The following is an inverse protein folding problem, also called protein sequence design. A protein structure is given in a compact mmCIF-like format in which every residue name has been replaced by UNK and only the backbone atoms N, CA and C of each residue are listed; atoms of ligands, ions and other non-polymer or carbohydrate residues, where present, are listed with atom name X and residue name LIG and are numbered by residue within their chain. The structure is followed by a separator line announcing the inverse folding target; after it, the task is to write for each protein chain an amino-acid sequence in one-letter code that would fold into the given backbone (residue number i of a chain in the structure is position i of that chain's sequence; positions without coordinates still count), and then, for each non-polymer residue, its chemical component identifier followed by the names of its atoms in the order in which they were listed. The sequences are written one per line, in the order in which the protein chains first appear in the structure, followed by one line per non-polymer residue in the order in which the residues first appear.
data_IF_900100665750
#
_entry.id   IF_900100665750
#
_cell.length_a   1.000
_cell.length_b   1.000
_cell.length_c   1.000
_cell.angle_alpha   90.00
_cell.angle_beta   90.00
_cell.angle_gamma   90.00
#
_symmetry.space_group_name_H-M   'P 1'
#
loop_
_entity.id
_entity.type
_entity.pdbx_description
1 polymer ?
#
# COMPACT_ATOMS: atom_id res chain seq x y z
N UNK A 1 -8.39 22.54 -35.41
CA UNK A 1 -7.96 23.16 -33.92
C UNK A 1 -8.79 22.31 -32.85
N UNK A 2 -10.16 21.75 -33.00
CA UNK A 2 -10.81 20.33 -32.15
C UNK A 2 -9.82 19.45 -31.25
N UNK A 3 -8.67 18.82 -32.30
CA UNK A 3 -8.03 17.83 -31.82
C UNK A 3 -7.44 18.34 -30.29
N UNK A 4 -6.81 19.38 -29.93
CA UNK A 4 -6.13 20.07 -28.84
C UNK A 4 -7.00 20.14 -27.69
N UNK A 5 -8.55 20.74 -27.71
CA UNK A 5 -9.69 21.40 -26.69
C UNK A 5 -9.44 19.95 -26.44
N UNK A 6 -10.16 19.21 -26.77
CA UNK A 6 -10.63 17.64 -26.51
C UNK A 6 -9.56 16.91 -26.01
N UNK A 7 -8.08 16.91 -26.30
CA UNK A 7 -7.60 16.11 -25.55
C UNK A 7 -6.70 16.88 -24.04
N UNK A 8 -6.81 18.27 -23.90
CA UNK A 8 -6.10 19.05 -23.11
C UNK A 8 -7.86 18.99 -21.78
N UNK A 9 -9.14 18.93 -21.84
CA UNK A 9 -10.47 18.13 -21.04
C UNK A 9 -9.77 16.72 -20.77
N UNK A 10 -9.26 16.28 -21.90
CA UNK A 10 -9.16 14.67 -21.19
C UNK A 10 -8.11 14.71 -19.92
N UNK A 11 -7.03 15.07 -20.58
CA UNK A 11 -6.02 15.20 -19.66
C UNK A 11 -6.00 16.03 -18.32
N UNK A 12 -6.88 17.07 -18.42
CA UNK A 12 -7.64 17.28 -17.07
C UNK A 12 -8.28 16.56 -16.43
N UNK A 13 -9.13 15.74 -17.01
CA UNK A 13 -10.32 14.86 -16.20
C UNK A 13 -9.34 13.77 -15.74
N UNK A 14 -8.22 13.29 -16.88
CA UNK A 14 -7.04 12.22 -16.27
C UNK A 14 -6.56 12.56 -14.92
N UNK A 15 -6.30 13.84 -14.59
CA UNK A 15 -4.82 14.66 -13.75
C UNK A 15 -6.23 14.51 -12.68
N UNK A 16 -7.22 14.89 -12.61
CA UNK A 16 -8.40 15.02 -11.58
C UNK A 16 -8.10 13.68 -11.06
N UNK A 17 -8.79 12.52 -11.61
CA UNK A 17 -8.74 10.95 -10.78
C UNK A 17 -7.64 10.68 -10.62
N UNK A 18 -6.51 10.95 -11.00
CA UNK A 18 -5.15 10.63 -10.43
C UNK A 18 -5.14 11.68 -9.26
N UNK A 19 -5.02 12.90 -8.88
CA UNK A 19 -4.87 13.37 -7.58
C UNK A 19 -6.28 12.47 -6.27
N UNK A 20 -7.43 12.20 -7.00
CA UNK A 20 -8.25 11.84 -6.45
C UNK A 20 -8.05 10.36 -5.81
N UNK A 21 -7.83 9.49 -7.09
CA UNK A 21 -6.86 8.33 -6.43
C UNK A 21 -5.73 8.46 -5.85
N UNK A 22 -4.99 9.46 -5.08
CA UNK A 22 -4.06 9.35 -4.58
C UNK A 22 -4.08 10.01 -3.20
N UNK A 23 -5.48 10.48 -3.32
CA UNK A 23 -6.13 10.87 -1.75
C UNK A 23 -6.84 9.96 -1.21
N UNK A 24 -7.58 9.05 -2.51
CA UNK A 24 -7.95 7.50 -1.76
C UNK A 24 -6.99 6.51 -1.25
N UNK A 25 -6.03 6.69 -1.91
CA UNK A 25 -4.60 5.78 -1.12
C UNK A 25 -4.34 6.48 0.38
N UNK A 26 -4.24 7.18 0.14
CA UNK A 26 -4.40 7.95 1.52
C UNK A 26 -4.61 7.64 2.98
N UNK A 27 -5.95 8.17 2.18
CA UNK A 27 -7.22 7.89 3.31
C UNK A 27 -7.06 6.48 3.93
N UNK A 28 -7.45 5.62 2.61
CA UNK A 28 -7.29 3.92 2.97
C UNK A 28 -6.32 3.69 4.22
N UNK A 29 -4.82 3.91 3.92
CA UNK A 29 -3.59 4.30 4.39
C UNK A 29 -4.01 4.17 5.75
N UNK A 30 -4.51 5.67 6.37
CA UNK A 30 -5.03 5.78 7.47
C UNK A 30 -5.87 4.99 8.12
N UNK A 31 -6.94 4.36 7.84
CA UNK A 31 -7.69 3.62 8.15
C UNK A 31 -7.06 2.17 8.22
N UNK A 32 -6.36 1.65 7.18
CA UNK A 32 -5.31 0.47 7.12
C UNK A 32 -4.74 0.75 8.65
N UNK A 33 -3.93 2.17 8.83
CA UNK A 33 -2.91 2.09 10.15
C UNK A 33 -4.12 1.79 11.31
N UNK A 34 -5.15 2.34 11.53
CA UNK A 34 -6.38 2.22 12.56
C UNK A 34 -6.54 0.83 12.59
N UNK A 35 -6.97 0.10 11.79
CA UNK A 35 -7.46 -1.43 11.98
C UNK A 35 -6.78 -2.28 11.71
N UNK A 36 -5.84 -2.36 11.17
CA UNK A 36 -4.71 -3.28 10.29
C UNK A 36 -5.53 -4.57 10.22
N UNK A 37 -5.96 -4.58 9.10
CA UNK A 37 -7.04 -5.30 8.83
C UNK A 37 -6.49 -6.46 7.80
N UNK A 38 -4.99 -6.25 7.41
CA UNK A 38 -4.21 -7.33 6.63
C UNK A 38 -3.76 -8.47 7.40
N UNK A 39 -3.43 -7.99 8.61
CA UNK A 39 -2.83 -8.77 9.54
C UNK A 39 -4.13 -10.05 10.29
N UNK A 40 -4.87 -9.40 10.50
CA UNK A 40 -6.27 -10.22 10.46
C UNK A 40 -6.46 -11.10 9.52
N UNK A 41 -6.57 -10.90 8.01
CA UNK A 41 -6.93 -11.67 6.68
C UNK A 41 -5.75 -12.83 7.18
N UNK A 42 -4.76 -12.09 7.27
CA UNK A 42 -2.46 -12.88 7.10
C UNK A 42 -3.54 -14.41 8.17
N UNK A 43 -3.76 -14.02 9.60
CA UNK A 43 -4.10 -14.76 10.67
C UNK A 43 -5.54 -15.94 10.06
N UNK A 44 -6.50 -15.46 10.06
CA UNK A 44 -7.68 -15.62 8.78
C UNK A 44 -7.17 -16.90 8.13
N UNK A 45 -6.47 -16.70 7.44
CA UNK A 45 -5.72 -16.89 6.23
C UNK A 45 -4.82 -18.50 6.42
N UNK A 46 -4.08 -17.99 7.92
CA UNK A 46 -3.38 -19.34 8.81
C UNK A 46 -4.14 -20.37 9.10
N UNK A 47 -5.53 -19.98 9.56
CA UNK A 47 -6.49 -21.11 10.23
C UNK A 47 -6.85 -21.46 9.17
N UNK A 48 -7.57 -21.46 8.56
CA UNK A 48 -8.19 -21.79 7.49
C UNK A 48 -7.04 -22.64 6.57
N UNK A 49 -6.01 -23.00 6.43
CA UNK A 49 -5.10 -23.52 6.07
C UNK A 49 -4.69 -24.77 6.89
N UNK A 50 -4.17 -24.05 8.00
CA UNK A 50 -4.01 -25.13 8.81
C UNK A 50 -5.24 -26.29 9.74
N UNK A 51 -6.62 -25.63 9.32
CA UNK A 51 -7.99 -26.17 9.76
C UNK A 51 -8.50 -26.29 11.03
N UNK A 52 -7.57 -25.08 11.93
CA UNK A 52 -8.06 -24.87 13.12
C UNK A 52 -8.67 -23.25 13.31
N UNK A 53 -10.06 -23.62 13.27
CA UNK A 53 -10.56 -22.41 12.98
C UNK A 53 -11.21 -21.88 14.60
N UNK A 54 -10.72 -22.39 15.39
CA UNK A 54 -10.80 -21.70 16.87
C UNK A 54 -9.41 -21.08 17.22
N UNK A 55 -8.14 -21.54 16.71
CA UNK A 55 -7.26 -20.62 16.46
C UNK A 55 -6.38 -21.29 17.88
N UNK A 56 -7.00 -22.29 18.44
CA UNK A 56 -6.56 -22.58 19.72
C UNK A 56 -5.69 -23.77 19.91
N UNK A 57 -5.32 -24.50 18.55
CA UNK A 57 -4.19 -25.48 18.59
C UNK A 57 -3.00 -25.30 17.63
N UNK A 58 -2.49 -26.23 16.47
CA UNK A 58 -1.62 -25.53 15.58
C UNK A 58 -1.36 -24.13 15.79
N UNK A 59 -2.51 -23.25 15.01
CA UNK A 59 -2.32 -21.78 14.92
C UNK A 59 -1.54 -21.04 16.14
N UNK A 60 -2.01 -21.73 17.17
CA UNK A 60 -1.45 -20.42 18.06
C UNK A 60 -0.03 -21.23 18.52
N UNK A 61 0.42 -22.21 18.67
CA UNK A 61 1.49 -22.64 18.61
C UNK A 61 2.44 -22.13 17.83
N UNK A 62 2.09 -22.05 16.30
CA UNK A 62 2.55 -21.47 15.24
C UNK A 62 3.12 -19.67 15.44
N UNK A 63 1.92 -19.16 16.24
CA UNK A 63 1.98 -17.55 16.48
C UNK A 63 3.10 -17.16 17.14
N UNK A 64 3.20 -18.20 18.73
CA UNK A 64 4.09 -18.12 19.46
C UNK A 64 5.56 -18.82 19.55
N UNK A 65 5.82 -19.50 17.99
CA UNK A 65 6.71 -19.90 17.92
C UNK A 65 8.05 -18.81 17.26
N UNK A 66 9.46 -18.80 17.92
CA UNK A 66 10.31 -17.49 18.06
C UNK A 66 10.39 -17.10 16.43
N UNK A 67 10.17 -17.73 15.42
CA UNK A 67 10.29 -17.17 13.77
C UNK A 67 9.13 -16.31 13.47
N UNK A 68 8.19 -16.88 14.30
CA UNK A 68 7.19 -15.59 13.96
C UNK A 68 6.47 -14.67 15.61
N UNK A 69 6.66 -15.20 16.69
CA UNK A 69 6.45 -14.09 17.29
C UNK A 69 7.68 -13.15 17.55
N UNK A 70 8.88 -12.81 17.10
CA UNK A 70 9.53 -11.86 16.58
C UNK A 70 9.19 -11.07 15.44
N UNK A 71 8.32 -11.11 14.90
CA UNK A 71 7.77 -10.45 13.49
C UNK A 71 6.42 -9.39 14.26
N UNK A 72 6.16 -9.60 15.73
CA UNK A 72 5.23 -9.00 16.08
C UNK A 72 5.43 -8.57 17.25
N UNK A 73 4.68 -7.64 18.16
CA UNK A 73 4.68 -7.13 19.72
C UNK A 73 3.28 -7.97 20.26
N UNK A 74 3.47 -8.42 21.42
CA UNK A 74 2.61 -9.16 22.44
C UNK A 74 2.10 -10.95 22.10
N UNK A 75 1.05 -11.29 22.60
CA UNK A 75 0.93 -12.42 22.55
C UNK A 75 -0.27 -12.53 21.39
N UNK A 76 -0.12 -13.92 21.62
CA UNK A 76 -1.53 -14.50 20.14
C UNK A 76 -2.65 -14.90 21.21
N UNK A 77 -3.48 -14.05 21.03
CA UNK A 77 -5.24 -14.35 21.36
C UNK A 77 -6.29 -14.21 20.69
N UNK A 78 -6.56 -15.99 20.30
CA UNK A 78 -7.70 -16.51 19.38
C UNK A 78 -9.15 -15.70 19.91
N UNK A 79 -8.84 -15.30 20.99
CA UNK A 79 -10.58 -14.69 22.01
C UNK A 79 -10.86 -13.25 21.26
N UNK A 80 -9.60 -12.71 21.09
CA UNK A 80 -10.30 -11.18 20.76
C UNK A 80 -10.68 -11.52 19.61
N UNK A 81 -9.69 -12.20 18.28
CA UNK A 81 -10.09 -12.55 17.07
C UNK A 81 -11.22 -13.29 16.72
N UNK A 82 -11.84 -14.69 17.52
CA UNK A 82 -12.92 -15.29 17.25
C UNK A 82 -14.23 -14.70 17.97
N UNK A 83 -13.60 -13.81 18.60
CA UNK A 83 -15.37 -12.56 19.07
C UNK A 83 -16.18 -12.55 17.88
N UNK A 84 -15.64 -12.44 16.47
CA UNK A 84 -16.44 -12.15 15.24
C UNK A 84 -16.72 -13.43 13.90
N UNK A 85 -16.18 -14.48 14.40
CA UNK A 85 -16.27 -15.11 13.73
C UNK A 85 -17.73 -16.18 13.69
N UNK A 86 -18.64 -16.10 15.38
CA UNK A 86 -19.69 -16.37 15.34
C UNK A 86 -20.81 -15.59 14.53
N UNK A 87 -21.45 -16.78 13.84
CA UNK A 87 -22.70 -16.65 12.67
C UNK A 87 -23.38 -15.39 12.51
N UNK A 88 -23.61 -14.49 13.47
CA UNK A 88 -24.57 -13.57 13.68
C UNK A 88 -24.09 -12.59 12.65
N UNK A 89 -25.72 -11.92 12.21
CA UNK A 89 -25.76 -10.79 11.10
C UNK A 89 -25.87 -9.82 11.28
N UNK A 90 -24.96 -9.30 12.23
CA UNK A 90 -24.63 -7.75 12.77
C UNK A 90 -23.28 -7.23 12.68
N UNK A 91 -22.87 -7.26 11.20
CA UNK A 91 -21.43 -6.76 10.27
C UNK A 91 -20.98 -5.74 10.87
N UNK A 92 -21.45 -4.37 11.34
CA UNK A 92 -21.20 -3.39 11.72
C UNK A 92 -20.72 -2.82 13.29
N UNK A 93 -20.74 -3.60 14.23
CA UNK A 93 -20.88 -3.93 15.86
C UNK A 93 -19.47 -3.91 15.73
N UNK A 94 -18.71 -4.75 15.14
CA UNK A 94 -17.52 -5.30 15.46
C UNK A 94 -16.37 -5.19 14.86
N UNK A 95 -15.95 -3.81 15.22
CA UNK A 95 -14.66 -2.90 14.55
C UNK A 95 -13.62 -2.97 15.38
N UNK A 96 -12.29 -3.83 14.74
CA UNK A 96 -11.25 -3.85 15.37
C UNK A 96 -10.43 -3.24 16.05
N UNK A 97 -10.61 -2.99 17.74
CA UNK A 97 -9.69 -2.49 18.16
C UNK A 97 -7.91 -2.89 18.10
N UNK A 98 -7.16 -2.00 17.58
CA UNK A 98 -5.24 -2.33 17.61
C UNK A 98 -5.52 -4.31 17.60
N UNK A 99 -5.24 -5.02 16.76
CA UNK A 99 -4.06 -5.73 17.32
C UNK A 99 -2.70 -5.85 16.64
N UNK A 100 -1.98 -6.45 16.99
CA UNK A 100 -0.50 -6.16 16.86
C UNK A 100 -0.01 -7.21 15.96
N UNK A 101 -0.40 -8.14 15.11
CA UNK A 101 -0.05 -9.36 14.89
C UNK A 101 0.44 -9.13 13.72
N UNK A 102 1.65 -10.21 12.72
CA UNK A 102 2.41 -9.17 11.77
C UNK A 102 1.04 -9.45 10.38
N UNK A 103 1.43 -8.46 9.78
CA UNK A 103 0.71 -8.29 8.03
C UNK A 103 1.38 -8.96 7.13
N UNK A 104 2.50 -9.74 7.21
CA UNK A 104 2.86 -10.54 6.59
C UNK A 104 3.92 -11.68 7.05
N UNK A 105 3.59 -12.93 6.99
CA UNK A 105 4.40 -13.86 7.26
C UNK A 105 5.42 -13.93 6.30
N UNK A 106 6.80 -14.29 6.31
CA UNK A 106 7.83 -14.74 5.15
C UNK A 106 7.21 -16.37 4.95
N UNK A 107 7.42 -16.84 3.90
CA UNK A 107 7.28 -18.49 3.30
C UNK A 107 8.06 -19.13 4.19
N UNK A 108 9.71 -18.55 4.20
CA UNK A 108 10.48 -19.22 4.35
C UNK A 108 10.32 -19.52 6.50
N UNK A 109 10.14 -18.52 7.30
CA UNK A 109 9.59 -18.60 8.26
C UNK A 109 8.66 -19.31 8.82
N UNK A 110 7.87 -19.20 8.07
CA UNK A 110 6.58 -20.72 7.84
C UNK A 110 6.79 -21.82 7.85
N UNK A 111 7.88 -22.48 6.93
CA UNK A 111 8.21 -23.38 6.69
C UNK A 111 8.65 -24.36 7.47
N UNK A 112 9.82 -23.69 7.87
CA UNK A 112 10.79 -23.70 9.15
C UNK A 112 10.18 -23.80 10.53
N UNK A 113 8.73 -22.94 11.17
CA UNK A 113 8.19 -22.81 11.81
C UNK A 113 7.52 -24.36 12.02
N UNK A 114 6.96 -24.94 10.71
CA UNK A 114 5.97 -26.10 10.83
C UNK A 114 7.27 -27.04 10.68
N UNK A 115 8.11 -27.26 9.71
CA UNK A 115 9.17 -28.61 10.27
C UNK A 115 9.43 -28.66 11.79
N UNK A 116 9.89 -27.03 12.88
CA UNK A 116 10.28 -27.83 14.29
C UNK A 116 9.10 -28.27 14.91
N UNK A 117 7.67 -27.54 14.98
CA UNK A 117 6.81 -27.81 15.56
C UNK A 117 6.39 -29.67 15.22
N UNK A 118 6.58 -30.05 14.05
CA UNK A 118 6.12 -31.34 13.32
C UNK A 118 7.60 -32.03 13.91
N UNK A 119 9.09 -31.40 13.93
CA UNK A 119 9.84 -32.54 14.31
C UNK A 119 9.97 -32.46 16.33
N UNK A 120 10.51 -30.76 17.01
CA UNK A 120 10.38 -30.78 18.11
C UNK A 120 8.95 -30.57 19.04
N UNK A 121 7.78 -30.50 18.44
CA UNK A 121 6.64 -29.87 19.04
C UNK A 121 7.05 -28.78 19.57
N UNK A 122 6.03 -28.29 20.95
CA UNK A 122 5.50 -26.57 21.07
C UNK A 122 6.96 -25.94 21.58
N UNK A 123 7.30 -25.04 21.38
CA UNK A 123 8.89 -24.69 21.45
C UNK A 123 8.87 -24.06 23.15
N UNK A 124 7.52 -24.73 24.06
CA UNK A 124 7.68 -24.61 25.12
C UNK A 124 7.74 -26.12 26.07
N UNK A 125 7.80 -26.84 25.57
CA UNK A 125 8.53 -27.98 25.78
C UNK A 125 9.37 -28.88 25.86
N UNK A 126 9.92 -29.55 26.28
CA UNK A 126 11.38 -30.35 26.50
C UNK A 126 12.38 -30.83 25.87
N UNK A 127 12.18 -31.29 24.31
CA UNK A 127 12.66 -31.76 23.42
C UNK A 127 13.30 -30.37 22.74
N UNK A 128 13.55 -29.10 23.06
CA UNK A 128 14.01 -28.29 21.85
C UNK A 128 15.32 -28.52 21.60
N UNK A 129 16.23 -28.83 22.20
CA UNK A 129 17.46 -29.31 21.43
C UNK A 129 17.69 -30.43 20.58
N UNK A 130 16.53 -30.98 20.15
CA UNK A 130 17.09 -31.95 19.60
C UNK A 130 16.98 -31.80 18.09
N UNK A 131 18.11 -32.86 17.56
CA UNK A 131 18.61 -32.88 15.80
C UNK A 131 17.01 -32.95 15.06
N UNK A 132 17.16 -32.39 14.21
CA UNK A 132 15.90 -31.88 13.22
C UNK A 132 16.55 -33.00 12.21
N UNK A 133 16.11 -33.89 12.29
CA UNK A 133 15.84 -35.16 11.22
C UNK A 133 14.49 -35.15 10.54
N UNK A 134 14.62 -35.28 8.94
CA UNK A 134 13.83 -35.72 7.83
C UNK A 134 12.54 -36.90 8.52
N UNK A 135 12.96 -37.37 9.00
CA UNK A 135 12.28 -38.87 9.99
C UNK A 135 11.80 -38.38 11.01
N UNK A 136 12.29 -37.88 12.07
CA UNK A 136 11.60 -37.22 12.93
C UNK A 136 10.77 -36.08 12.62
N UNK A 137 10.69 -35.18 11.94
CA UNK A 137 9.76 -34.60 11.22
C UNK A 137 8.27 -35.12 10.53
N UNK A 138 8.73 -36.26 9.89
CA UNK A 138 7.80 -36.93 9.50
C UNK A 138 6.65 -37.47 10.48
N UNK A 139 7.53 -37.85 11.19
CA UNK A 139 6.90 -38.96 12.64
C UNK A 139 6.31 -37.92 12.99
N UNK A 140 6.59 -37.19 13.97
CA UNK A 140 6.09 -36.01 14.90
C UNK A 140 4.77 -35.09 13.98
N UNK A 141 5.05 -35.22 12.69
CA UNK A 141 3.87 -34.90 11.62
C UNK A 141 2.89 -35.49 11.55
N UNK A 142 3.02 -36.83 11.91
CA UNK A 142 1.83 -37.45 11.89
C UNK A 142 1.52 -37.55 12.94
N UNK A 143 1.88 -37.54 14.39
CA UNK A 143 1.19 -37.57 15.60
C UNK A 143 0.90 -36.02 16.24
N UNK A 144 1.20 -34.83 15.96
CA UNK A 144 0.87 -33.68 16.28
C UNK A 144 0.06 -32.69 15.28
N UNK A 145 0.36 -33.33 14.01
CA UNK A 145 -1.08 -32.50 13.12
C UNK A 145 -2.18 -33.17 13.11
N UNK A 146 -3.26 -32.53 14.35
CA UNK A 146 -4.29 -32.98 14.68
C UNK A 146 -5.42 -33.59 12.66
N UNK A 147 -5.60 -32.69 12.31
CA UNK A 147 -5.98 -32.35 11.05
C UNK A 147 -6.05 -33.58 10.07
N UNK A 148 -6.38 -34.26 9.26
CA UNK A 148 -5.94 -35.23 8.95
C UNK A 148 -6.08 -34.96 7.11
N UNK A 149 -6.14 -33.61 6.72
CA UNK A 149 -5.92 -32.78 5.22
C UNK A 149 -4.42 -32.39 5.16
N UNK A 150 -4.59 -31.50 6.81
CA UNK A 150 -3.48 -31.13 6.66
C UNK A 150 -2.15 -31.53 7.05
N UNK A 151 -2.04 -33.08 7.94
CA UNK A 151 -1.31 -33.91 8.41
C UNK A 151 -0.84 -34.43 6.79
N UNK A 152 -1.80 -34.97 5.73
CA UNK A 152 -1.78 -35.26 4.23
C UNK A 152 -0.97 -34.34 3.39
N UNK A 153 -1.36 -33.67 3.45
CA UNK A 153 -0.56 -31.71 2.41
C UNK A 153 1.34 -31.90 3.08
N UNK A 154 1.17 -32.22 4.09
CA UNK A 154 2.67 -31.73 4.72
C UNK A 154 3.40 -32.95 4.80
N UNK A 155 2.99 -34.00 4.83
CA UNK A 155 3.64 -35.39 4.55
C UNK A 155 3.69 -35.83 3.12
N UNK A 156 2.96 -35.26 2.26
CA UNK A 156 3.40 -35.37 0.59
C UNK A 156 4.64 -33.96 0.29
N UNK A 157 4.68 -32.84 1.07
CA UNK A 157 5.99 -32.29 1.02
C UNK A 157 6.84 -32.23 1.17
N UNK A 158 7.01 -33.31 1.99
CA UNK A 158 8.34 -34.27 2.87
C UNK A 158 8.61 -35.38 2.30
N UNK A 159 7.27 -36.27 1.67
CA UNK A 159 7.63 -37.40 0.61
C UNK A 159 8.75 -36.74 -0.17
N UNK A 160 8.50 -35.63 -1.06
CA UNK A 160 8.47 -35.42 -2.24
C UNK A 160 10.28 -34.43 -2.31
N UNK A 161 10.19 -34.36 -1.06
CA UNK A 161 11.81 -34.02 -0.69
C UNK A 161 13.03 -34.96 -1.00
N UNK A 162 12.44 -36.36 -1.06
CA UNK A 162 13.59 -37.22 -0.88
C UNK A 162 14.80 -37.37 -0.27
N UNK A 163 14.28 -37.10 0.84
CA UNK A 163 15.71 -37.25 2.13
C UNK A 163 16.16 -35.57 2.49
N UNK A 164 15.87 -34.78 1.42
CA UNK A 164 16.91 -33.62 1.25
C UNK A 164 15.80 -32.67 2.51
N UNK A 165 16.03 -32.16 3.48
CA UNK A 165 15.74 -30.94 4.87
C UNK A 165 15.41 -29.73 3.46
N UNK A 166 16.56 -29.01 2.74
CA UNK A 166 15.59 -28.30 1.75
C UNK A 166 15.35 -27.92 0.76
N UNK A 167 14.84 -29.32 0.23
CA UNK A 167 13.81 -29.47 -0.43
C UNK A 167 12.36 -29.56 0.28
N UNK A 168 12.16 -29.95 1.35
CA UNK A 168 11.29 -30.26 2.12
C UNK A 168 11.11 -28.52 2.64
N UNK A 169 11.59 -27.80 2.92
CA UNK A 169 11.86 -26.93 3.23
C UNK A 169 10.80 -25.64 2.12
N UNK A 170 11.44 -26.08 0.83
CA UNK A 170 11.42 -25.84 -0.68
C UNK A 170 9.79 -25.85 -1.04
N UNK A 171 9.09 -27.13 -0.79
CA UNK A 171 7.99 -27.48 -1.11
C UNK A 171 6.69 -27.01 0.20
N UNK A 172 7.62 -27.18 1.85
CA UNK A 172 6.37 -26.25 2.21
C UNK A 172 6.02 -24.99 2.33
N UNK A 173 7.42 -24.41 1.62
CA UNK A 173 7.13 -22.84 1.01
C UNK A 173 6.05 -22.63 -0.15
N UNK A 174 6.36 -23.60 -0.92
CA UNK A 174 5.69 -23.70 -2.36
C UNK A 174 3.45 -24.04 -1.52
N UNK A 175 3.52 -24.64 -0.70
CA UNK A 175 2.06 -25.10 -0.17
C UNK A 175 1.55 -23.99 0.52
N UNK A 176 2.47 -23.08 1.36
CA UNK A 176 2.05 -21.71 1.97
C UNK A 176 1.86 -20.74 1.03
N UNK A 177 2.68 -21.11 0.17
CA UNK A 177 2.39 -19.41 -1.05
C UNK A 177 1.23 -19.79 -1.63
N UNK A 178 0.70 -20.83 -2.27
CA UNK A 178 -0.12 -21.44 -2.61
C UNK A 178 -1.47 -20.96 -2.10
N UNK A 179 -1.20 -21.37 -0.42
CA UNK A 179 -2.56 -21.30 0.67
C UNK A 179 -2.80 -19.45 0.39
N UNK A 180 -1.53 -18.90 0.58
CA UNK A 180 -1.79 -17.56 0.85
C UNK A 180 -2.07 -16.80 -0.61
N UNK A 181 -2.05 -17.39 -1.56
CA UNK A 181 -2.85 -16.93 -3.24
C UNK A 181 -4.08 -16.51 -2.58
N UNK A 182 -4.84 -17.62 -2.38
CA UNK A 182 -6.25 -18.03 -2.02
C UNK A 182 -6.93 -16.51 -0.80
N UNK A 183 -6.04 -16.80 0.06
CA UNK A 183 -6.71 -15.69 0.78
C UNK A 183 -6.08 -14.29 0.60
N UNK A 184 -5.47 -13.79 -0.61
CA UNK A 184 -4.54 -12.64 -0.90
C UNK A 184 -6.31 -12.28 -2.17
N UNK A 185 -6.32 -13.17 -2.71
CA UNK A 185 -7.80 -13.12 -3.66
C UNK A 185 -8.78 -12.48 -3.04
N UNK A 186 -9.18 -13.16 -1.71
CA UNK A 186 -10.25 -12.25 -1.02
C UNK A 186 -9.99 -10.83 -0.99
N UNK A 187 -9.16 -10.81 0.02
CA UNK A 187 -8.75 -9.67 0.59
C UNK A 187 -8.95 -8.39 -0.73
N UNK A 188 -7.72 -8.38 -2.09
CA UNK A 188 -8.37 -7.99 -3.13
C UNK A 188 -9.20 -7.59 -3.28
N UNK A 189 -10.53 -8.01 -2.96
CA UNK A 189 -11.66 -7.78 -3.29
C UNK A 189 -12.72 -7.15 -2.70
N UNK A 190 -12.11 -7.61 -1.57
CA UNK A 190 -12.58 -6.13 -0.07
C UNK A 190 -12.18 -5.23 -0.34
N UNK A 191 -11.24 -4.85 -0.30
CA UNK A 191 -10.24 -3.82 -0.43
C UNK A 191 -10.79 -3.08 -1.90
N UNK A 192 -10.92 -3.31 -3.04
CA UNK A 192 -11.63 -2.90 -3.89
C UNK A 192 -13.06 -2.24 -3.98
N UNK A 193 -13.61 -3.02 -2.75
CA UNK A 193 -15.10 -2.34 -2.39
C UNK A 193 -15.01 -1.30 -1.78
N UNK A 194 -14.45 -1.75 -0.49
CA UNK A 194 -13.85 -0.51 -0.03
C UNK A 194 -13.19 0.87 -0.83
N UNK A 195 -12.45 0.66 -1.56
CA UNK A 195 -11.76 1.82 -2.37
C UNK A 195 -13.44 2.61 -3.49
N UNK A 196 -14.50 1.32 -3.53
CA UNK A 196 -15.71 2.31 -4.31
C UNK A 196 -16.00 2.57 -3.81
N UNK A 197 -16.45 2.30 -1.80
CA UNK A 197 -17.59 2.78 -1.38
C UNK A 197 -17.10 4.02 -0.89
N UNK A 198 -15.63 4.18 -0.28
CA UNK A 198 -14.30 5.27 0.02
C UNK A 198 -14.96 6.33 -0.95
N UNK A 199 -14.79 5.75 -2.12
CA UNK A 199 -14.52 6.71 -3.71
C UNK A 199 -16.23 7.62 -3.30
N UNK A 200 -16.99 6.69 -3.57
CA UNK A 200 -18.52 7.16 -2.98
C UNK A 200 -18.71 8.41 -2.37
N UNK A 201 -18.06 7.55 -1.41
CA UNK A 201 -18.47 8.66 0.01
C UNK A 201 -17.81 10.11 -0.14
N UNK A 202 -16.46 10.08 -0.78
CA UNK A 202 -15.55 11.25 -1.10
C UNK A 202 -16.31 12.46 -2.65
N UNK A 203 -16.85 11.46 -3.06
CA UNK A 203 -17.51 11.87 -4.34
C UNK A 203 -18.91 13.08 -3.58
N UNK A 204 -19.34 12.29 -2.76
CA UNK A 204 -20.47 13.09 -2.06
C UNK A 204 -20.12 13.96 -1.29
N UNK A 205 -19.33 13.54 -0.42
CA UNK A 205 -19.13 14.78 0.84
C UNK A 205 -18.38 15.90 -0.37
N UNK A 206 -17.79 15.80 -1.25
CA UNK A 206 -16.90 16.64 -1.81
C UNK A 206 -17.75 17.71 -2.56
N UNK A 207 -18.84 16.65 -3.27
CA UNK A 207 -19.46 17.12 -4.31
C UNK A 207 -18.93 16.77 -5.78
N UNK A 208 -17.96 16.04 -6.04
CA UNK A 208 -17.16 15.54 -6.90
C UNK A 208 -17.72 15.21 -8.01
N UNK A 209 -18.65 15.99 -9.19
CA UNK A 209 -19.55 15.68 -10.27
C UNK A 209 -18.85 15.58 -11.18
N UNK A 210 -18.00 14.79 -11.51
CA UNK A 210 -16.98 14.49 -12.92
C UNK A 210 -17.96 15.10 -14.29
N UNK A 211 -19.16 15.05 -14.75
CA UNK A 211 -20.00 15.59 -15.55
C UNK A 211 -19.85 17.10 -15.71
N UNK A 212 -20.22 17.73 -14.44
CA UNK A 212 -19.73 19.07 -14.47
C UNK A 212 -18.70 19.58 -14.43
N UNK A 213 -18.05 18.95 -14.07
CA UNK A 213 -16.39 19.01 -14.23
C UNK A 213 -15.70 19.25 -15.49
N UNK A 214 -16.35 17.66 -16.30
CA UNK A 214 -15.93 18.27 -17.58
C UNK A 214 -16.54 19.22 -18.73
N UNK A 215 -17.75 19.44 -17.92
CA UNK A 215 -18.44 20.42 -18.55
C UNK A 215 -17.54 22.01 -18.46
N UNK A 216 -17.46 22.32 -17.41
CA UNK A 216 -16.71 23.22 -17.31
C UNK A 216 -14.88 23.37 -17.62
N UNK A 217 -14.54 22.49 -17.99
CA UNK A 217 -13.04 21.94 -18.14
C UNK A 217 -13.13 22.23 -20.05
N UNK A 218 -14.48 22.31 -20.43
CA UNK A 218 -14.85 22.21 -21.95
C UNK A 218 -15.06 23.75 -22.12
N UNK A 219 -15.37 24.45 -21.10
CA UNK A 219 -16.31 25.88 -21.42
C UNK A 219 -15.70 26.99 -20.83
N UNK A 220 -14.22 26.20 -20.02
CA UNK A 220 -13.33 27.51 -19.11
C UNK A 220 -12.10 27.34 -19.84
N UNK A 221 -11.06 27.76 -20.96
CA UNK A 221 -10.09 27.88 -21.25
C UNK A 221 -9.18 28.30 -20.13
N UNK A 222 -9.11 29.26 -19.18
CA UNK A 222 -8.49 29.61 -18.20
C UNK A 222 -7.68 28.25 -17.06
N UNK A 223 -9.19 27.89 -16.69
CA UNK A 223 -9.01 26.84 -15.55
C UNK A 223 -8.44 25.57 -16.37
N UNK A 224 -8.44 24.98 -17.55
CA UNK A 224 -8.30 24.13 -18.19
C UNK A 224 -6.59 24.31 -18.76
N UNK A 225 -6.11 25.12 -18.81
CA UNK A 225 -4.65 25.81 -18.81
C UNK A 225 -3.57 25.51 -17.59
N UNK A 226 -4.42 26.25 -16.51
CA UNK A 226 -3.85 25.91 -15.50
C UNK A 226 -3.48 24.39 -14.90
N UNK A 227 -4.86 23.14 -15.20
CA UNK A 227 -4.87 22.31 -15.03
C UNK A 227 -4.04 21.49 -15.63
N UNK A 228 -3.65 21.69 -16.71
CA UNK A 228 -2.69 20.99 -17.78
C UNK A 228 -1.28 21.38 -17.14
N UNK A 229 -1.25 22.63 -17.07
CA UNK A 229 -0.18 23.34 -16.27
C UNK A 229 0.60 22.56 -15.38
N UNK A 230 -0.28 22.53 -14.26
CA UNK A 230 0.21 21.42 -12.89
C UNK A 230 0.08 20.18 -13.17
N UNK A 231 -0.49 19.50 -14.36
CA UNK A 231 -0.46 18.10 -14.70
C UNK A 231 1.62 18.28 -15.70
N UNK A 232 1.36 18.60 -16.03
CA UNK A 232 2.86 18.80 -16.57
C UNK A 232 4.19 18.69 -15.48
N UNK A 233 3.96 19.47 -14.38
CA UNK A 233 4.37 19.52 -13.24
C UNK A 233 4.76 18.29 -12.56
N UNK A 234 3.60 17.57 -12.64
CA UNK A 234 3.30 16.74 -11.63
C UNK A 234 4.64 15.01 -12.90
N UNK A 235 4.00 15.52 -13.99
CA UNK A 235 4.53 14.41 -14.87
C UNK A 235 6.29 14.48 -14.78
N UNK A 236 6.50 15.85 -14.90
CA UNK A 236 8.36 16.22 -14.92
C UNK A 236 9.03 16.06 -13.04
N UNK A 237 8.11 16.43 -12.28
CA UNK A 237 8.78 15.55 -10.95
C UNK A 237 8.84 14.22 -10.84
N UNK A 238 7.79 13.21 -11.52
CA UNK A 238 7.91 11.79 -11.59
C UNK A 238 8.81 11.26 -12.53
N UNK A 239 8.95 12.30 -13.51
CA UNK A 239 10.28 11.58 -14.74
C UNK A 239 11.93 11.77 -13.65
N UNK A 240 11.92 12.94 -12.73
CA UNK A 240 12.86 13.22 -11.93
C UNK A 240 13.23 11.93 -10.98
N UNK A 241 12.08 11.53 -10.11
CA UNK A 241 12.43 10.94 -9.21
C UNK A 241 12.19 9.16 -9.80
N UNK A 242 11.79 9.24 -11.06
CA UNK A 242 11.99 7.59 -11.49
C UNK A 242 13.25 7.86 -11.83
N UNK A 243 14.19 8.33 -12.59
CA UNK A 243 15.93 8.48 -13.03
C UNK A 243 16.10 8.38 -11.22
N UNK A 244 15.99 8.18 -10.37
CA UNK A 244 16.72 8.51 -9.23
C UNK A 244 16.53 6.96 -8.43
N UNK A 245 15.62 6.24 -8.97
CA UNK A 245 15.51 4.98 -8.69
C UNK A 245 14.05 5.11 -7.31
N UNK A 246 13.26 5.77 -7.43
CA UNK A 246 12.52 5.79 -6.21
C UNK A 246 11.42 4.74 -6.15
N UNK A 247 10.84 4.15 -5.06
CA UNK A 247 9.60 2.87 -5.30
C UNK A 247 8.45 4.07 -4.88
N UNK A 248 7.59 3.50 -5.07
CA UNK A 248 5.94 3.64 -5.92
C UNK A 248 5.47 4.67 -4.12
N UNK A 249 5.95 4.69 -3.05
CA UNK A 249 5.62 5.51 -2.48
C UNK A 249 5.95 7.20 -2.86
N UNK A 250 6.36 7.12 -3.73
CA UNK A 250 7.08 8.36 -4.83
C UNK A 250 5.08 9.21 -5.77
N UNK A 251 4.19 8.43 -5.70
CA UNK A 251 3.35 9.22 -6.01
C UNK A 251 2.94 10.15 -5.68
N UNK A 252 2.53 10.09 -3.90
CA UNK A 252 1.95 11.46 -3.12
C UNK A 252 3.50 12.46 -3.43
N UNK A 253 4.69 12.03 -3.33
CA UNK A 253 5.60 12.94 -3.72
C UNK A 253 5.78 13.62 -4.93
N UNK A 254 5.19 13.22 -5.88
CA UNK A 254 5.26 13.58 -6.85
C UNK A 254 3.98 14.57 -7.07
N UNK A 255 2.85 14.82 -6.08
CA UNK A 255 1.88 15.90 -5.80
C UNK A 255 2.23 17.17 -5.23
N UNK A 256 4.02 16.61 -4.73
CA UNK A 256 4.35 17.86 -3.85
C UNK A 256 3.72 17.92 -2.36
N UNK A 257 3.43 15.84 -1.86
CA UNK A 257 2.89 15.97 -0.99
C UNK A 257 4.12 14.85 -0.17
N UNK A 258 5.32 15.45 0.11
CA UNK A 258 5.97 14.72 1.32
C UNK A 258 5.72 13.72 2.15
N UNK A 259 6.33 12.42 2.21
CA UNK A 259 5.71 11.90 3.78
C UNK A 259 6.11 12.43 4.96
N UNK A 260 5.63 14.01 5.44
CA UNK A 260 6.28 14.60 6.54
C UNK A 260 5.59 13.78 8.14
N UNK A 261 5.94 14.17 8.81
CA UNK A 261 5.44 13.35 10.23
C UNK A 261 4.23 14.48 10.64
N UNK A 262 3.16 13.60 10.82
CA UNK A 262 2.35 14.04 10.93
C UNK A 262 2.03 15.32 12.18
N UNK A 263 1.99 16.20 12.13
CA UNK A 263 2.22 17.87 12.99
C UNK A 263 0.57 17.66 13.86
N UNK A 264 0.71 17.92 14.99
CA UNK A 264 -0.53 18.67 16.02
C UNK A 264 -1.61 17.03 16.38
N UNK A 265 -2.62 17.39 16.28
CA UNK A 265 -3.79 16.32 16.57
C UNK A 265 -3.34 15.26 16.11
N UNK A 266 -2.82 14.98 14.75
CA UNK A 266 -2.63 13.76 14.19
C UNK A 266 -1.25 13.12 14.10
N UNK A 267 -0.71 13.70 15.09
CA UNK A 267 0.83 13.36 15.89
C UNK A 267 0.22 12.23 16.97
N UNK A 268 -0.90 12.10 17.33
CA UNK A 268 -1.60 11.26 18.38
C UNK A 268 -1.85 10.31 17.94
N UNK A 269 -1.94 9.93 16.99
CA UNK A 269 -2.36 8.90 16.24
C UNK A 269 -1.21 7.84 15.73
N UNK A 270 -1.81 6.47 15.64
CA UNK A 270 -1.31 5.69 15.39
C UNK A 270 0.07 5.97 14.15
N UNK A 271 1.50 5.55 13.73
CA UNK A 271 1.77 5.99 12.70
C UNK A 271 1.17 6.30 11.40
N UNK A 272 0.75 4.64 11.06
CA UNK A 272 0.09 4.49 9.49
C UNK A 272 -0.96 5.71 9.66
N UNK A 273 -1.58 5.71 10.46
CA UNK A 273 -2.99 6.78 10.90
C UNK A 273 -2.53 7.80 10.76
N UNK A 274 -1.63 8.60 11.34
CA UNK A 274 -0.58 9.69 11.43
C UNK A 274 0.21 10.44 9.81
N UNK A 275 0.51 9.05 9.35
CA UNK A 275 1.28 9.96 7.77
C UNK A 275 -0.02 9.27 7.03
N UNK A 276 -1.11 8.82 6.72
CA UNK A 276 -1.83 8.81 6.11
C UNK A 276 -3.16 9.94 6.01
N UNK A 277 -3.28 10.49 7.57
CA UNK A 277 -4.16 11.91 7.80
C UNK A 277 -2.99 13.43 6.79
N UNK A 278 -1.68 12.88 7.16
CA UNK A 278 -0.92 14.25 6.54
C UNK A 278 -1.24 14.17 4.96
N UNK A 279 -0.74 13.20 4.63
CA UNK A 279 -1.40 12.87 2.99
C UNK A 279 -2.47 13.13 2.30
N UNK A 280 -3.58 12.98 3.02
CA UNK A 280 -4.52 13.33 2.83
C UNK A 280 -4.76 14.52 2.47
N UNK A 281 -4.66 15.42 4.02
CA UNK A 281 -4.59 16.54 3.99
C UNK A 281 -3.89 17.61 3.29
N UNK A 282 -2.87 16.98 2.60
CA UNK A 282 -2.42 17.44 1.16
C UNK A 282 -2.85 17.54 -0.09
N UNK A 283 -3.01 16.42 0.08
CA UNK A 283 -3.78 16.06 -1.41
C UNK A 283 -5.02 16.59 -1.91
N UNK A 284 -5.87 17.20 -0.05
CA UNK A 284 -7.32 17.91 -0.56
C UNK A 284 -6.37 19.45 -0.76
N UNK A 285 -5.56 19.96 -0.02
CA UNK A 285 -5.00 21.64 -0.34
C UNK A 285 -5.02 21.75 -2.01
N UNK A 286 -4.22 20.75 -2.36
CA UNK A 286 -4.04 20.45 -3.83
C UNK A 286 -5.25 20.54 -4.73
N UNK A 287 -6.25 19.68 -4.22
CA UNK A 287 -7.64 19.63 -5.07
C UNK A 287 -7.71 20.95 -4.89
N UNK A 288 -8.46 21.89 -3.84
CA UNK A 288 -8.51 22.61 -3.38
C UNK A 288 -8.12 24.15 -4.05
N UNK A 289 -6.60 24.29 -4.29
CA UNK A 289 -6.06 25.13 -5.08
C UNK A 289 -5.88 25.18 -6.91
N UNK A 290 -7.11 23.99 -7.22
CA UNK A 290 -6.84 23.72 -8.14
C UNK A 290 -8.17 24.78 -8.97
N UNK A 291 -8.54 25.59 -8.47
CA UNK A 291 -10.21 26.22 -8.27
C UNK A 291 -10.92 25.45 -8.96
N UNK A 292 -11.22 24.20 -9.23
CA UNK A 292 -12.29 22.98 -9.34
C UNK A 292 -13.64 23.53 -8.83
N UNK A 293 -14.51 23.34 -9.93
CA UNK A 293 -16.11 23.29 -9.67
C UNK A 293 -16.66 21.85 -8.53
N UNK A 294 -16.21 21.96 -7.51
CA UNK A 294 -16.84 21.51 -6.42
C UNK A 294 -16.94 21.73 -4.87
N UNK A 295 -17.83 20.62 -4.36
CA UNK A 295 -17.83 21.28 -2.81
C UNK A 295 -19.63 21.84 -3.35
N UNK A 296 -20.11 22.44 -2.69
CA UNK A 296 -21.69 22.21 -2.37
C UNK A 296 -22.24 23.90 -2.14
N UNK A 297 -21.23 24.77 -2.32
CA UNK A 297 -21.39 26.30 -2.33
C UNK A 297 -22.45 26.64 -3.25
N UNK A 298 -22.25 25.75 -4.61
CA UNK A 298 -23.14 26.95 -5.78
C UNK A 298 -24.09 25.68 -6.06
N UNK A 299 -24.66 24.75 -4.73
CA UNK A 299 -25.84 23.97 -5.43
C UNK A 299 -26.92 24.21 -4.52
N UNK A 300 -28.17 24.34 -5.36
CA UNK A 300 -29.14 24.77 -5.01
C UNK A 300 -29.95 23.00 -4.52
N UNK A 301 -30.67 22.94 -3.74
CA UNK A 301 -30.90 21.06 -3.76
C UNK A 301 -32.46 21.44 -4.06
N UNK A 302 -33.28 21.09 -4.65
CA UNK A 302 -35.12 20.84 -4.37
C UNK A 302 -35.17 19.55 -4.37
N UNK A 303 -36.41 19.95 -3.61
CA UNK A 303 -37.50 18.30 -2.87
C UNK A 303 -38.45 18.46 -3.64
N UNK A 304 -39.25 17.41 -3.37
CA UNK A 304 -40.70 17.41 -4.10
C UNK A 304 -41.60 18.04 -3.23
N UNK A 305 -41.93 18.35 -2.22
CA UNK A 305 -42.60 18.91 -1.52
C UNK A 305 -42.67 20.56 -2.23
N UNK A 306 -41.43 21.02 -2.76
CA UNK A 306 -41.56 22.35 -3.17
C UNK A 306 -42.49 22.22 -4.81
N UNK A 307 -42.30 21.27 -5.45
CA UNK A 307 -43.32 21.81 -6.78
C UNK A 307 -44.75 21.06 -6.23
N UNK A 308 -44.98 21.05 -5.26
CA UNK A 308 -46.10 20.41 -4.77
C UNK A 308 -46.97 19.21 -4.87
N UNK A 309 -45.59 18.23 -4.59
CA UNK A 309 -45.79 16.77 -5.00
C UNK A 309 -45.94 16.12 -6.26
N UNK A 310 -45.82 17.20 -7.57
CA UNK A 310 -45.73 17.50 -8.70
C UNK A 310 -44.31 16.38 -9.13
N UNK A 311 -44.22 14.74 -8.80
CA UNK A 311 -42.71 13.98 -9.09
C UNK A 311 -42.47 14.24 -10.53
N UNK A 312 -43.17 14.81 -11.28
CA UNK A 312 -42.60 14.80 -13.20
C UNK A 312 -41.88 16.38 -13.42
N UNK A 313 -42.53 17.30 -12.60
CA UNK A 313 -41.79 18.46 -12.71
C UNK A 313 -40.82 18.88 -11.61
N UNK A 314 -40.89 18.60 -10.64
CA UNK A 314 -39.64 18.03 -9.73
C UNK A 314 -38.68 16.85 -10.02
N UNK A 315 -38.80 15.62 -11.05
CA UNK A 315 -37.84 15.11 -11.70
C UNK A 315 -36.95 16.01 -12.85
N UNK A 316 -38.00 16.83 -13.50
CA UNK A 316 -37.61 17.23 -14.83
C UNK A 316 -36.28 18.91 -14.41
N UNK A 317 -36.51 19.39 -13.24
CA UNK A 317 -35.84 19.77 -12.46
C UNK A 317 -34.30 20.16 -12.70
N UNK A 318 -33.70 21.14 -12.91
CA UNK A 318 -32.01 21.32 -12.86
C UNK A 318 -31.41 21.01 -11.90
N UNK A 319 -32.06 21.48 -10.43
CA UNK A 319 -31.71 21.11 -8.97
C UNK A 319 -32.05 19.58 -8.22
N UNK A 320 -32.63 18.38 -8.90
CA UNK A 320 -32.83 18.04 -8.42
C UNK A 320 -31.88 17.03 -7.61
N UNK A 321 -32.20 16.08 -6.58
CA UNK A 321 -30.34 15.56 -5.77
C UNK A 321 -30.23 14.23 -6.70
N UNK A 322 -30.72 14.07 -7.82
CA UNK A 322 -30.95 12.46 -8.28
C UNK A 322 -29.69 13.06 -9.43
N UNK A 323 -29.85 14.09 -10.09
CA UNK A 323 -28.98 14.53 -11.11
C UNK A 323 -27.15 14.40 -10.66
N UNK A 324 -26.86 14.68 -10.09
CA UNK A 324 -25.16 14.24 -9.64
C UNK A 324 -24.65 12.69 -9.63
N UNK A 325 -26.03 12.01 -9.36
CA UNK A 325 -25.47 10.76 -9.05
C UNK A 325 -24.74 9.64 -10.49
N UNK A 326 -25.19 10.11 -11.59
CA UNK A 326 -24.58 9.91 -12.03
C UNK A 326 -22.61 10.39 -12.35
N UNK A 327 -22.42 11.50 -12.38
CA UNK A 327 -21.25 11.93 -12.41
C UNK A 327 -20.52 11.29 -10.35
N UNK A 328 -21.74 11.57 -10.06
CA UNK A 328 -20.51 11.11 -8.44
C UNK A 328 -20.17 8.95 -8.77
N UNK A 329 -20.86 8.53 -9.40
CA UNK A 329 -21.03 7.31 -9.45
C UNK A 329 -19.74 6.69 -10.68
N UNK A 330 -19.88 7.43 -11.45
CA UNK A 330 -18.56 7.99 -12.65
C UNK A 330 -17.31 8.40 -11.84
N UNK A 331 -17.25 9.14 -10.91
CA UNK A 331 -16.10 9.48 -10.12
C UNK A 331 -15.62 8.43 -8.93
N UNK A 332 -16.74 7.65 -8.21
CA UNK A 332 -16.12 6.58 -7.58
C UNK A 332 -15.93 5.57 -8.16
N UNK A 333 -16.37 5.12 -9.68
CA UNK A 333 -16.11 4.05 -10.08
C UNK A 333 -14.27 4.25 -10.63
N UNK A 334 -14.35 5.40 -11.07
CA UNK A 334 -12.70 6.11 -11.77
C UNK A 334 -12.19 6.49 -10.49
N UNK A 335 -12.10 7.10 -10.03
CA UNK A 335 -11.03 6.98 -8.72
C UNK A 335 -10.87 5.31 -7.97
N UNK A 336 -11.67 4.40 -7.83
CA UNK A 336 -11.51 2.91 -7.83
C UNK A 336 -10.81 2.01 -8.38
N UNK A 337 -10.17 2.36 -9.83
CA UNK A 337 -9.05 2.21 -10.13
C UNK A 337 -7.39 2.22 -9.99
N UNK A 338 -7.51 3.22 -8.64
CA UNK A 338 -6.17 3.69 -8.08
C UNK A 338 -5.42 4.54 -8.85
N UNK A 339 -4.52 4.53 -8.08
CA UNK A 339 -3.46 6.17 -8.04
C UNK A 339 -2.27 5.51 -9.26
N UNK A 340 -2.33 4.71 -9.56
CA UNK A 340 -0.89 4.14 -10.71
C UNK A 340 -1.70 4.07 -12.36
N UNK A 341 -3.00 3.32 -12.29
CA UNK A 341 -3.87 3.44 -13.54
C UNK A 341 -3.64 4.69 -14.63
N UNK A 342 -3.93 5.89 -13.56
CA UNK A 342 -4.18 6.92 -14.04
C UNK A 342 -3.23 7.75 -14.56
N UNK A 343 -1.80 7.74 -13.26
CA UNK A 343 -0.76 8.34 -13.32
C UNK A 343 -0.51 8.10 -14.93
N UNK A 344 -0.25 6.56 -15.35
CA UNK A 344 0.09 5.71 -16.72
C UNK A 344 -0.60 6.34 -17.81
N UNK A 345 -1.87 6.51 -17.69
CA UNK A 345 -2.46 6.90 -18.48
C UNK A 345 -2.18 8.61 -18.70
N UNK A 346 -1.88 9.44 -18.00
CA UNK A 346 -1.79 10.92 -17.51
C UNK A 346 -0.11 10.71 -18.82
N UNK A 347 0.88 9.98 -18.22
CA UNK A 347 2.20 10.19 -18.62
C UNK A 347 1.86 10.13 -20.14
N UNK A 348 0.75 8.90 -20.34
CA UNK A 348 0.49 8.41 -21.87
C UNK A 348 -0.02 9.60 -22.68
N UNK A 349 -0.85 10.35 -22.40
CA UNK A 349 -1.61 11.49 -22.64
C UNK A 349 -0.60 12.81 -23.05
N UNK A 350 0.70 13.27 -21.97
CA UNK A 350 1.41 14.32 -21.84
C UNK A 350 2.45 14.04 -23.28
N UNK A 351 2.74 12.88 -23.51
CA UNK A 351 3.48 12.65 -24.32
C UNK A 351 2.71 12.80 -25.66
N UNK A 352 2.06 12.37 -25.97
CA UNK A 352 0.97 12.67 -27.18
C UNK A 352 0.85 14.11 -27.31
N UNK A 353 0.50 14.70 -25.96
CA UNK A 353 0.02 16.41 -26.61
C UNK A 353 1.79 16.98 -26.60
N UNK A 354 2.54 16.59 -26.35
CA UNK A 354 3.91 16.90 -26.91
C UNK A 354 4.07 16.75 -28.58
N UNK A 355 4.06 15.32 -28.99
CA UNK A 355 3.79 15.63 -30.49
C UNK A 355 3.14 15.89 -31.56
N UNK A 356 1.71 16.74 -30.62
CA UNK A 356 1.06 17.09 -31.40
C UNK A 356 0.85 18.61 -31.03
N UNK A 357 1.74 19.29 -30.56
CA UNK A 357 2.15 20.54 -30.78
C UNK A 357 2.93 21.24 -32.15
N UNK A 358 1.65 22.07 -32.57
CA UNK A 358 2.29 22.15 -33.75
C UNK A 358 3.49 23.22 -34.40
N UNK A 359 4.54 22.83 -34.63
CA UNK A 359 5.90 23.91 -35.19
C UNK A 359 5.52 25.02 -35.80
N UNK A 360 4.78 26.29 -34.44
CA UNK A 360 5.37 27.22 -34.97
C UNK A 360 6.39 27.42 -36.60
N UNK A 361 5.25 28.14 -37.24
CA UNK A 361 6.83 28.25 -38.64
C UNK A 361 7.74 29.21 -38.37
N UNK A 362 8.98 28.20 -39.03
CA UNK A 362 9.86 29.02 -39.08
C UNK A 362 9.49 30.35 -39.81
N UNK A 363 10.43 31.64 -39.29
CA UNK A 363 10.49 32.70 -40.13
C UNK A 363 10.28 32.97 -41.13
N UNK A 364 9.46 33.62 -42.02
CA UNK A 364 9.36 34.35 -43.44
C UNK A 364 11.26 34.32 -43.94
N UNK A 365 11.67 33.31 -44.78
CA UNK A 365 13.20 34.09 -45.49
C UNK A 365 12.90 34.95 -46.74
N UNK A 366 13.49 36.19 -46.11
CA UNK A 366 13.65 37.03 -46.98
C UNK A 366 14.83 37.25 -47.66
N UNK A 367 15.45 37.08 -48.67
CA UNK A 367 16.24 37.19 -49.66
C UNK A 367 16.84 35.77 -50.15
N UNK A 368 17.48 35.99 -51.08
CA UNK A 368 17.67 36.89 -51.87
C UNK A 368 18.55 36.04 -53.65
N UNK A 369 17.09 36.71 -54.50
CA UNK A 369 17.93 35.99 -56.19
C UNK A 369 17.84 37.03 -56.86
N UNK A 370 18.57 37.36 -57.41
CA UNK A 370 18.98 37.93 -58.97
C UNK A 370 20.79 38.03 -58.97
N UNK A 371 20.71 36.54 -59.40
CA UNK A 371 22.05 36.53 -60.28
C UNK A 371 22.44 37.85 -61.53
N UNK A 372 24.03 37.61 -61.67
CA UNK A 372 24.44 38.14 -62.58
C UNK A 372 25.76 37.69 -63.03
N UNK A 373 26.13 37.40 -64.03
CA UNK A 373 27.68 36.51 -64.30
C UNK A 373 28.85 36.94 -64.01
N UNK A 374 29.76 35.79 -64.04
CA UNK A 374 31.10 36.00 -64.02
C UNK A 374 31.99 36.58 -65.44
N UNK A 375 33.11 36.98 -64.96
CA UNK A 375 34.06 36.23 -65.77
C UNK A 375 35.28 36.03 -64.55
N UNK A 376 36.57 35.36 -64.76
CA UNK A 376 37.71 34.34 -64.22
C UNK A 376 39.33 34.80 -64.68
N UNK A 377 40.77 34.51 -64.38
CA UNK A 377 41.10 33.76 -63.44
C UNK A 377 42.66 34.67 -63.09
N UNK A 378 42.71 34.07 -62.45
CA UNK A 378 44.64 34.01 -61.55
C UNK A 378 44.89 32.99 -60.04
N UNK A 379 45.29 32.08 -60.11
CA UNK A 379 46.87 31.20 -60.25
C UNK A 379 47.43 31.96 -58.78
N UNK A 380 47.48 30.67 -58.10
CA UNK A 380 48.26 30.08 -56.68
C UNK A 380 48.18 28.71 -56.02
N UNK A 381 48.81 28.10 -56.35
CA UNK A 381 49.07 26.72 -55.87
C UNK A 381 50.80 26.74 -55.29
N UNK A 382 51.43 25.82 -54.04
CA UNK A 382 50.89 24.81 -53.58
C UNK A 382 51.33 24.62 -52.06
N UNK A 383 51.19 23.69 -51.64
CA UNK A 383 52.38 22.87 -50.16
C UNK A 383 51.21 22.23 -49.01
N UNK A 384 50.79 21.35 -48.47
CA UNK A 384 51.24 20.30 -48.51
C UNK A 384 51.98 19.95 -46.35
N UNK A 385 51.52 19.79 -45.84
CA UNK A 385 51.28 18.03 -45.28
C UNK A 385 51.13 17.52 -43.90
N UNK A 386 50.25 16.14 -44.30
CA UNK A 386 50.71 15.39 -43.08
C UNK A 386 49.71 15.57 -41.38
N UNK A 387 48.97 14.61 -41.14
CA UNK A 387 49.27 13.78 -40.94
C UNK A 387 47.81 12.84 -40.26
N UNK A 388 47.50 11.71 -41.20
CA UNK A 388 47.19 10.23 -40.32
C UNK A 388 45.69 10.15 -39.41
N UNK A 389 44.79 9.84 -40.10
CA UNK A 389 43.76 8.37 -38.84
C UNK A 389 44.60 7.55 -38.73
N UNK A 390 44.04 6.65 -38.02
CA UNK A 390 42.77 5.66 -38.25
C UNK A 390 42.19 5.27 -37.38
N UNK A 391 41.01 3.99 -37.51
CA UNK A 391 39.81 3.57 -37.00
C UNK A 391 40.18 3.36 -35.27
N UNK A 392 39.00 3.26 -34.45
CA UNK A 392 38.74 1.82 -33.48
C UNK A 392 37.66 1.22 -33.33
N UNK A 393 37.39 0.57 -32.98
CA UNK A 393 35.96 -0.59 -33.34
C UNK A 393 34.41 -0.30 -32.27
N UNK A 394 33.87 -0.99 -32.37
CA UNK A 394 32.25 -1.10 -31.58
C UNK A 394 32.24 -1.82 -30.65
N UNK A 395 31.52 -1.80 -29.41
CA UNK A 395 32.03 -1.55 -27.93
C UNK A 395 30.93 -3.35 -27.50
N UNK A 396 31.51 -3.73 -26.58
CA UNK A 396 31.30 -5.46 -26.10
C UNK A 396 29.80 -5.15 -25.44
N UNK A 397 29.23 -6.21 -24.81
CA UNK A 397 27.77 -6.65 -24.86
C UNK A 397 28.32 -7.05 -23.30
N UNK A 398 27.04 -6.69 -22.28
CA UNK A 398 27.00 -6.48 -21.20
C UNK A 398 27.49 -8.43 -20.47
N UNK A 399 28.12 -8.45 -19.27
CA UNK A 399 28.17 -9.26 -18.45
C UNK A 399 27.26 -9.18 -17.01
N UNK A 400 26.60 -10.60 -16.69
CA UNK A 400 25.60 -10.27 -15.28
C UNK A 400 26.37 -9.83 -13.92
N UNK A 401 25.39 -9.59 -12.72
CA UNK A 401 25.95 -9.32 -11.85
C UNK A 401 26.85 -10.42 -11.08
N UNK A 402 28.05 -10.15 -10.68
CA UNK A 402 28.57 -10.79 -9.46
C UNK A 402 27.87 -10.42 -8.05
N UNK A 403 27.69 -12.10 -7.61
CA UNK A 403 27.76 -11.72 -5.65
C UNK A 403 29.04 -11.06 -4.88
N UNK A 404 29.06 -10.67 -3.97
CA UNK A 404 29.85 -10.51 -2.78
C UNK A 404 29.48 -11.68 -2.20
N UNK A 405 30.92 -12.01 -1.61
CA UNK A 405 31.26 -12.98 -1.18
C UNK A 405 32.95 -12.52 -0.17
N UNK A 406 33.40 -12.86 0.72
CA UNK A 406 33.44 -12.79 2.14
C UNK A 406 35.11 -12.17 2.65
N UNK A 407 35.28 -11.77 3.57
CA UNK A 407 36.67 -12.08 4.51
C UNK A 407 35.96 -10.92 6.16
N UNK A 408 36.04 -11.87 6.58
CA UNK A 408 37.32 -12.73 7.63
C UNK A 408 38.32 -11.40 8.41
N UNK A 409 38.29 -11.77 9.97
CA UNK A 409 39.20 -12.01 10.72
C UNK A 409 39.95 -11.05 10.98
N UNK A 410 40.44 -10.30 12.56
CA UNK A 410 41.76 -10.18 13.04
C UNK A 410 41.30 -10.24 14.62
N UNK A 411 42.04 -10.33 15.56
CA UNK A 411 42.26 -11.01 16.82
C UNK A 411 42.25 -9.50 17.50
N UNK A 412 41.73 -9.84 19.12
CA UNK A 412 42.01 -9.06 20.23
C UNK A 412 42.96 -8.56 20.76
N UNK A 413 43.52 -7.62 21.50
CA UNK A 413 43.46 -7.88 23.31
C UNK A 413 42.87 -7.16 23.93
N UNK A 414 42.34 -8.33 25.43
CA UNK A 414 42.34 -7.38 26.65
C UNK A 414 43.31 -6.76 27.00
N UNK A 415 42.88 -5.48 28.36
CA UNK A 415 44.05 -6.47 29.84
C UNK A 415 42.44 -6.11 30.91
N UNK A 416 42.33 -6.67 31.77
CA UNK A 416 42.08 -6.32 32.77
C UNK A 416 42.73 -5.02 33.68
N UNK A 417 41.16 -4.51 34.96
CA UNK A 417 42.05 -4.10 36.36
C UNK A 417 41.27 -3.36 36.69
N UNK A 418 40.56 -3.01 37.74
CA UNK A 418 40.48 -1.86 38.55
C UNK A 418 39.00 -1.43 38.97
N UNK A 419 38.07 -1.96 40.22
CA UNK A 419 37.82 -2.07 41.25
C UNK A 419 36.61 -0.62 41.62
N UNK A 420 36.16 -0.98 42.66
CA UNK A 420 35.63 -0.08 43.59
C UNK A 420 34.32 0.74 43.48
N UNK A 421 32.77 0.44 43.72
CA UNK A 421 31.69 1.22 44.62
C UNK A 421 30.73 0.77 44.68
N UNK A 422 30.49 -0.37 45.74
CA UNK A 422 29.07 -0.66 45.87
C UNK A 422 28.40 0.73 46.79
N UNK A 423 26.84 0.58 46.63
CA UNK A 423 26.10 0.75 47.70
C UNK A 423 24.55 0.66 47.01
N UNK A 424 24.20 -0.20 47.60
CA UNK A 424 22.57 -0.29 48.23
C UNK A 424 22.87 -1.01 49.76
N UNK A 425 22.16 -0.71 51.11
CA UNK A 425 20.62 -0.92 50.83
C UNK A 425 20.15 0.40 51.90
N UNK A 426 18.69 0.70 51.52
CA UNK A 426 17.91 1.44 52.76
C UNK A 426 16.81 0.01 52.96
N UNK A 427 16.04 -0.46 53.57
CA UNK A 427 15.26 -1.19 54.12
C UNK A 427 14.72 -0.65 55.32
N UNK A 428 13.27 -0.18 56.02
CA UNK A 428 12.94 0.16 56.80
C UNK A 428 11.43 -0.62 57.11
N UNK A 429 11.89 -1.76 57.51
CA UNK A 429 10.57 -2.04 58.83
C UNK A 429 10.22 -0.73 60.02
N UNK A 430 9.56 -0.78 60.89
CA UNK A 430 8.01 -1.65 60.88
C UNK A 430 7.42 -0.25 62.27
N UNK A 431 6.03 -0.38 62.66
CA UNK A 431 5.48 -0.17 63.49
C UNK A 431 3.82 0.62 63.08
N UNK A 432 2.63 -0.28 62.49
CA UNK A 432 2.25 -1.16 63.60
C UNK A 432 0.84 -0.15 64.11
N UNK A 433 -0.24 -0.49 63.80
CA UNK A 433 -1.73 -0.41 64.22
C UNK A 433 -3.00 -0.88 63.78
N UNK A 434 -3.68 -1.84 64.31
CA UNK A 434 -5.13 -2.95 63.56
C UNK A 434 -5.98 -2.15 63.98
N UNK A 435 -7.08 -2.17 63.04
CA UNK A 435 -8.59 -2.61 63.20
C UNK A 435 -9.06 -3.27 62.39
N UNK A 436 -9.70 -4.82 62.49
CA UNK A 436 -10.53 -5.52 61.82
C UNK A 436 -11.96 -5.42 61.87
N UNK A 437 -12.59 -5.44 60.14
CA UNK A 437 -13.96 -6.35 60.67
C UNK A 437 -13.92 -7.39 59.62
N UNK A 438 -14.55 -8.15 60.15
CA UNK A 438 -14.80 -9.23 59.28
C UNK A 438 -16.43 -9.60 59.78
N UNK A 439 -17.13 -10.60 58.93
CA UNK A 439 -18.16 -11.18 58.65
C UNK A 439 -19.33 -10.49 58.52
N UNK A 440 -20.49 -10.86 57.87
CA UNK A 440 -21.67 -11.39 58.19
C UNK A 440 -22.01 -11.87 57.07
N UNK A 441 -22.53 -12.84 57.41
CA UNK A 441 -23.26 -14.15 56.84
C UNK A 441 -24.69 -14.67 56.29
N UNK A 442 -25.14 -14.26 54.93
CA UNK A 442 -25.95 -15.18 54.46
C UNK A 442 -27.79 -15.48 55.59
N UNK A 443 -28.52 -16.30 54.93
CA UNK A 443 -29.46 -16.21 53.72
C UNK A 443 -30.76 -16.23 53.68
N UNK A 444 -31.33 -15.88 52.30
CA UNK A 444 -32.79 -16.75 52.93
C UNK A 444 -34.06 -16.71 51.74
N UNK A 445 -34.40 -17.27 50.64
CA UNK A 445 -36.19 -17.33 50.15
C UNK A 445 -36.45 -16.29 49.34
N UNK A 446 -36.95 -16.75 48.50
CA UNK A 446 -37.70 -18.03 47.54
C UNK A 446 -38.84 -17.15 46.16
N UNK A 447 -38.87 -18.40 45.73
CA UNK A 447 -39.71 -18.01 44.56
C UNK A 447 -41.34 -17.37 44.69
N UNK A 448 -41.98 -17.27 43.55
CA UNK A 448 -42.40 -17.44 42.17
C UNK A 448 -42.20 -17.20 41.07
#
# INVERSE_FOLDING_TARGET
MFGSELLEVAIGLIFLFFILSVLLSAAREAIEGFLQTRAIHLERGIRELLKDEGGEGLVRELYEHPLISSLYRGTYDPEKLTRRYSQHKDTWKRMPFRNNLPAYVPARNFALAIMDLAGRGSPTGDDADASLSLAAIREGASTRIADPRVRRAVLIALDNARGDLDQARLNLQAWFDSGMDRVSGWYRKETQWILLALGLFTAMTLNIDTLHVAKSLYRDDALRAVIVTDAEAVVEQARVQAAAGGDQTAMLTMLGCPPEAATGAAASLPDGAARGVASASCAERRVRNLGLPIGWENRHLSWPWQFGWDVGAWLASPDAPWRPLPGWLLTALAVSMGAPFWFDLLNKFMVIRSTVKPHEKSPEESSEDRQFPKPAPAVGQPGSTLALAPAVTPAPEPQPPSQPDPALDAEGPTPEGGGVGARTPNRREADEEGVGWTDKIDPLEGEP
#
